data_IF_029127660837
#
_entry.id   IF_029127660837
#
_cell.length_a   1.000
_cell.length_b   1.000
_cell.length_c   1.000
_cell.angle_alpha   90.00
_cell.angle_beta   90.00
_cell.angle_gamma   90.00
#
_symmetry.space_group_name_H-M   'P 1'
#
loop_
_entity.id
_entity.type
_entity.pdbx_description
1 polymer ?
#
# COMPACT_ATOMS: atom_id res chain seq x y z
N UNK A 1 -55.39 9.39 -75.96
CA UNK A 1 -54.83 9.79 -74.49
C UNK A 1 -55.63 10.61 -73.67
N UNK A 2 -56.56 11.63 -74.53
CA UNK A 2 -57.38 13.10 -74.09
C UNK A 2 -59.17 11.65 -72.99
N UNK A 3 -59.11 10.39 -73.53
CA UNK A 3 -60.56 10.05 -73.06
C UNK A 3 -60.01 9.39 -71.83
N UNK A 4 -59.20 8.95 -71.32
CA UNK A 4 -59.17 8.39 -70.07
C UNK A 4 -58.59 9.34 -69.15
N UNK A 5 -57.93 10.14 -69.15
CA UNK A 5 -58.31 11.54 -67.96
C UNK A 5 -59.23 12.10 -68.15
N UNK A 6 -60.50 12.52 -69.21
CA UNK A 6 -61.78 12.88 -68.65
C UNK A 6 -62.51 11.43 -67.92
N UNK A 7 -62.01 10.48 -68.16
CA UNK A 7 -62.94 9.28 -67.04
C UNK A 7 -62.11 9.40 -65.73
N UNK A 8 -60.83 9.28 -65.81
CA UNK A 8 -60.17 9.66 -64.12
C UNK A 8 -60.84 10.49 -63.51
N UNK A 9 -61.08 11.82 -64.32
CA UNK A 9 -61.30 13.60 -63.40
C UNK A 9 -62.74 13.12 -63.04
N UNK A 10 -63.96 12.21 -63.65
CA UNK A 10 -65.10 12.28 -63.34
C UNK A 10 -64.94 10.92 -61.78
N UNK A 11 -64.04 10.28 -61.89
CA UNK A 11 -63.73 9.43 -61.27
C UNK A 11 -63.49 9.61 -59.81
N UNK A 12 -62.63 10.68 -59.89
CA UNK A 12 -61.96 11.89 -58.71
C UNK A 12 -62.91 12.41 -58.24
N UNK A 13 -63.44 13.24 -59.66
CA UNK A 13 -64.88 13.82 -58.51
C UNK A 13 -65.99 13.30 -58.03
N UNK A 14 -66.51 12.35 -58.57
CA UNK A 14 -67.13 11.16 -57.45
C UNK A 14 -66.89 10.86 -56.32
N UNK A 15 -65.56 10.74 -55.90
CA UNK A 15 -64.89 10.19 -54.99
C UNK A 15 -64.76 11.40 -54.05
N UNK A 16 -64.67 12.37 -54.51
CA UNK A 16 -64.21 13.32 -53.69
C UNK A 16 -65.78 14.14 -53.22
N UNK A 17 -66.81 13.96 -53.94
CA UNK A 17 -68.31 14.36 -53.20
C UNK A 17 -68.29 13.30 -52.24
N UNK A 18 -67.94 12.14 -52.71
CA UNK A 18 -68.41 11.18 -51.43
C UNK A 18 -67.76 11.32 -50.13
N UNK A 19 -66.52 12.36 -49.79
CA UNK A 19 -65.40 12.35 -48.90
C UNK A 19 -64.77 13.68 -48.33
N UNK A 20 -65.78 15.00 -48.54
CA UNK A 20 -65.04 16.08 -49.19
C UNK A 20 -64.43 16.37 -47.64
N UNK A 21 -64.59 16.42 -46.34
CA UNK A 21 -63.85 16.52 -45.55
C UNK A 21 -62.04 15.62 -45.34
N UNK A 22 -62.43 14.45 -46.09
CA UNK A 22 -61.18 13.79 -46.09
C UNK A 22 -59.96 14.75 -47.34
N UNK A 23 -60.80 15.00 -48.25
CA UNK A 23 -60.00 15.96 -49.16
C UNK A 23 -59.70 17.61 -48.56
N UNK A 24 -60.61 17.79 -47.64
CA UNK A 24 -59.77 19.09 -47.04
C UNK A 24 -59.08 19.05 -46.00
N UNK A 25 -58.71 17.97 -44.97
CA UNK A 25 -57.92 17.76 -44.25
C UNK A 25 -56.89 17.52 -45.23
N UNK A 26 -56.58 16.58 -46.00
CA UNK A 26 -55.61 16.38 -47.32
C UNK A 26 -54.49 17.57 -47.69
N UNK A 27 -55.98 18.43 -47.87
CA UNK A 27 -55.36 19.51 -48.66
C UNK A 27 -54.45 20.80 -46.93
N UNK A 28 -55.21 20.75 -46.33
CA UNK A 28 -54.57 21.13 -45.51
C UNK A 28 -53.01 20.74 -44.76
N UNK A 29 -53.16 19.24 -44.91
CA UNK A 29 -51.83 18.28 -44.27
C UNK A 29 -50.64 19.20 -46.12
N UNK A 30 -51.02 19.39 -47.18
CA UNK A 30 -50.23 19.48 -47.97
C UNK A 30 -49.64 21.19 -48.27
N UNK A 31 -50.63 22.08 -47.40
CA UNK A 31 -50.49 23.45 -47.27
C UNK A 31 -49.62 23.32 -46.06
N UNK A 32 -49.45 22.92 -45.11
CA UNK A 32 -48.53 23.00 -43.80
C UNK A 32 -46.92 22.04 -44.56
N UNK A 33 -46.77 21.18 -45.58
CA UNK A 33 -46.14 20.86 -46.01
C UNK A 33 -45.16 21.83 -46.51
N UNK A 34 -45.58 22.31 -47.70
CA UNK A 34 -45.78 23.35 -48.23
C UNK A 34 -44.81 24.71 -47.37
N UNK A 35 -45.44 25.36 -46.08
CA UNK A 35 -44.87 25.88 -45.48
C UNK A 35 -43.60 25.69 -44.74
N UNK A 36 -43.47 24.47 -44.58
CA UNK A 36 -42.16 23.71 -44.00
C UNK A 36 -41.47 23.40 -45.12
N UNK A 37 -41.47 23.58 -46.13
CA UNK A 37 -40.18 23.11 -47.13
C UNK A 37 -40.14 25.12 -47.35
N UNK A 38 -40.91 26.00 -47.25
CA UNK A 38 -40.23 27.69 -47.64
C UNK A 38 -39.73 27.83 -46.18
N UNK A 39 -40.22 27.36 -45.13
CA UNK A 39 -39.22 27.73 -44.02
C UNK A 39 -37.39 26.79 -44.03
N UNK A 40 -37.93 25.66 -44.72
CA UNK A 40 -36.51 24.91 -45.09
C UNK A 40 -35.51 25.84 -46.06
N UNK A 41 -36.50 26.13 -46.61
CA UNK A 41 -35.72 27.15 -48.02
C UNK A 41 -35.00 28.42 -47.22
N UNK A 42 -35.91 28.74 -46.82
CA UNK A 42 -35.19 29.90 -45.81
C UNK A 42 -34.33 29.67 -44.82
N UNK A 43 -33.98 28.63 -44.62
CA UNK A 43 -33.04 28.21 -43.57
C UNK A 43 -31.65 27.52 -44.15
N UNK A 44 -32.34 27.17 -45.15
CA UNK A 44 -30.95 26.76 -46.01
C UNK A 44 -30.23 28.17 -46.55
N UNK A 45 -30.67 29.42 -46.91
CA UNK A 45 -30.06 30.36 -47.35
C UNK A 45 -29.61 31.13 -46.15
N UNK A 46 -30.51 30.68 -44.92
CA UNK A 46 -29.65 31.04 -43.83
C UNK A 46 -28.92 30.42 -42.88
N UNK A 47 -28.02 29.39 -43.36
CA UNK A 47 -26.83 28.45 -43.58
C UNK A 47 -25.88 30.31 -43.87
N UNK A 48 -25.50 30.65 -42.97
CA UNK A 48 -24.70 32.12 -43.42
C UNK A 48 -23.20 31.74 -43.31
N UNK A 49 -22.52 32.00 -44.10
CA UNK A 49 -21.00 32.07 -44.64
C UNK A 49 -20.61 31.97 -43.12
N UNK A 50 -21.01 32.71 -41.96
CA UNK A 50 -20.45 32.38 -40.78
C UNK A 50 -20.51 31.82 -39.65
N UNK A 51 -21.95 30.43 -40.00
CA UNK A 51 -21.81 29.05 -39.55
C UNK A 51 -20.93 28.13 -40.49
N UNK A 52 -20.54 28.25 -41.18
CA UNK A 52 -19.97 27.34 -42.60
C UNK A 52 -18.20 27.90 -41.42
N UNK A 53 -18.00 29.24 -41.04
CA UNK A 53 -16.35 29.69 -40.76
C UNK A 53 -16.56 29.01 -38.95
N UNK A 54 -17.48 28.99 -38.20
CA UNK A 54 -17.82 28.47 -37.40
C UNK A 54 -17.29 26.90 -37.10
N UNK A 55 -18.24 26.32 -37.82
CA UNK A 55 -18.09 25.07 -37.92
C UNK A 55 -16.75 24.41 -38.24
N UNK A 56 -15.88 25.13 -39.85
CA UNK A 56 -14.96 24.65 -40.00
C UNK A 56 -13.96 24.83 -39.07
N UNK A 57 -13.59 26.05 -37.89
CA UNK A 57 -12.71 26.65 -36.87
C UNK A 57 -12.86 24.68 -35.86
N UNK A 58 -14.29 24.65 -35.68
CA UNK A 58 -14.93 23.98 -34.48
C UNK A 58 -13.74 22.54 -34.94
N UNK A 59 -14.45 22.23 -36.18
CA UNK A 59 -14.00 21.15 -37.30
C UNK A 59 -12.29 21.19 -37.25
N UNK A 60 -11.57 22.16 -37.42
CA UNK A 60 -10.10 22.37 -37.61
C UNK A 60 -9.61 22.23 -35.94
N UNK A 61 -10.53 22.94 -34.89
CA UNK A 61 -9.90 22.33 -33.83
C UNK A 61 -10.31 21.20 -33.11
N UNK A 62 -10.84 20.42 -33.39
CA UNK A 62 -11.38 19.11 -33.11
C UNK A 62 -10.17 18.33 -33.95
N UNK A 63 -9.93 18.68 -35.49
CA UNK A 63 -9.15 17.75 -35.88
C UNK A 63 -7.73 17.61 -35.57
N UNK A 64 -7.08 18.95 -35.14
CA UNK A 64 -5.87 19.47 -34.59
C UNK A 64 -5.74 18.39 -32.57
N UNK A 65 -6.98 18.86 -32.18
CA UNK A 65 -6.98 18.01 -31.02
C UNK A 65 -6.54 16.53 -31.30
N UNK A 66 -7.29 16.08 -32.26
CA UNK A 66 -7.62 14.58 -33.08
C UNK A 66 -6.17 13.82 -33.12
N UNK A 67 -5.04 15.23 -33.65
CA UNK A 67 -3.77 14.72 -34.46
C UNK A 67 -3.00 14.81 -32.81
N UNK A 68 -3.26 15.38 -32.17
CA UNK A 68 -2.38 15.63 -30.52
C UNK A 68 -2.89 14.43 -30.00
N UNK A 69 -3.97 13.52 -30.15
CA UNK A 69 -4.51 12.09 -29.34
C UNK A 69 -4.11 11.01 -30.37
N UNK A 70 -3.83 11.35 -31.46
CA UNK A 70 -4.08 9.79 -32.73
C UNK A 70 -2.35 10.13 -32.44
N UNK A 71 -1.43 10.04 -31.48
CA UNK A 71 0.07 9.42 -31.31
C UNK A 71 0.32 8.28 -31.58
N UNK A 72 1.32 7.59 -32.18
CA UNK A 72 1.65 6.02 -31.84
C UNK A 72 1.76 5.65 -30.46
N UNK A 73 2.15 6.37 -29.69
CA UNK A 73 2.10 6.39 -28.13
C UNK A 73 0.79 6.05 -27.40
N UNK A 74 -0.42 7.03 -27.57
CA UNK A 74 -1.83 7.13 -27.48
C UNK A 74 -2.49 5.71 -27.58
N UNK A 75 -2.22 5.61 -28.88
CA UNK A 75 -2.90 4.80 -29.62
C UNK A 75 -2.29 2.73 -29.38
N UNK A 76 -0.79 2.91 -29.29
CA UNK A 76 -0.40 1.68 -28.36
C UNK A 76 -0.99 1.60 -26.94
N UNK A 77 -0.76 2.72 -26.00
CA UNK A 77 -1.65 2.55 -24.79
C UNK A 77 -3.31 2.20 -25.17
N UNK A 78 -3.88 2.54 -26.11
CA UNK A 78 -5.50 2.42 -25.84
C UNK A 78 -5.51 0.91 -26.44
N UNK A 79 -4.79 0.22 -27.45
CA UNK A 79 -4.68 -0.77 -28.03
C UNK A 79 -4.59 -1.76 -26.70
N UNK A 80 -3.28 -1.69 -25.59
CA UNK A 80 -2.66 -1.94 -24.62
C UNK A 80 -4.66 -2.01 -23.46
N UNK A 81 -4.36 -1.01 -23.45
CA UNK A 81 -5.85 -0.86 -22.43
C UNK A 81 -7.55 -1.51 -22.90
N UNK A 82 -7.36 -1.38 -23.84
CA UNK A 82 -8.42 -2.26 -24.98
C UNK A 82 -8.56 -3.98 -24.46
N UNK A 83 -7.20 -4.35 -24.79
CA UNK A 83 -6.72 -5.72 -24.75
C UNK A 83 -7.08 -6.28 -23.09
N UNK A 84 -6.52 -5.47 -22.58
CA UNK A 84 -6.79 -6.05 -20.86
C UNK A 84 -8.23 -4.99 -20.32
N UNK A 85 -8.83 -4.69 -21.38
CA UNK A 85 -9.87 -4.38 -20.91
C UNK A 85 -11.15 -4.86 -19.34
N UNK A 86 -11.37 -5.90 -19.98
CA UNK A 86 -12.05 -7.09 -18.93
C UNK A 86 -11.12 -7.42 -18.01
N UNK A 87 -9.93 -7.29 -17.80
CA UNK A 87 -9.45 -7.78 -16.64
C UNK A 87 -8.90 -6.41 -15.39
N UNK A 88 -9.27 -5.53 -16.02
CA UNK A 88 -8.93 -4.12 -15.71
C UNK A 88 -10.30 -3.75 -15.36
N UNK A 89 -11.38 -4.06 -15.49
CA UNK A 89 -12.80 -4.12 -15.38
C UNK A 89 -12.99 -4.72 -14.01
N UNK A 90 -12.10 -6.70 -13.91
CA UNK A 90 -12.30 -7.23 -13.04
C UNK A 90 -11.85 -7.07 -11.75
N UNK A 91 -10.45 -5.77 -11.94
CA UNK A 91 -9.53 -5.46 -10.87
C UNK A 91 -10.42 -4.37 -9.99
N UNK A 92 -10.88 -3.93 -10.90
CA UNK A 92 -11.78 -2.08 -10.54
C UNK A 92 -13.18 -3.07 -9.44
N UNK A 93 -13.98 -3.78 -10.05
CA UNK A 93 -14.61 -4.54 -9.57
C UNK A 93 -14.44 -4.99 -8.10
N UNK A 94 -12.90 -5.55 -7.97
CA UNK A 94 -12.56 -5.82 -6.96
C UNK A 94 -12.36 -4.88 -5.98
N UNK A 95 -11.58 -3.88 -6.00
CA UNK A 95 -11.27 -2.47 -5.51
C UNK A 95 -12.01 -2.32 -4.61
N UNK A 96 -13.29 -1.76 -5.80
CA UNK A 96 -14.64 -1.20 -5.27
C UNK A 96 -15.43 -2.12 -4.58
N UNK A 97 -15.86 -3.24 -4.59
CA UNK A 97 -15.67 -4.66 -3.50
C UNK A 97 -15.34 -4.63 -2.45
N UNK A 98 -14.12 -4.39 -2.04
CA UNK A 98 -13.10 -3.92 -0.60
C UNK A 98 -13.47 -2.46 -0.44
N UNK A 99 -13.31 -1.59 -1.27
CA UNK A 99 -14.29 0.07 -0.55
C UNK A 99 -15.33 -0.15 -0.04
N UNK A 100 -16.13 -0.97 -0.66
CA UNK A 100 -17.98 -0.59 0.03
C UNK A 100 -17.74 -1.64 1.28
N UNK A 101 -16.96 -2.66 1.26
CA UNK A 101 -17.04 -3.57 2.42
C UNK A 101 -15.84 -2.78 3.72
N UNK A 102 -15.74 -1.85 3.57
CA UNK A 102 -14.63 -0.94 4.47
C UNK A 102 -13.25 -1.48 4.59
N UNK A 103 -12.94 -2.92 4.00
CA UNK A 103 -11.58 -3.36 4.05
C UNK A 103 -10.74 -2.57 3.42
N UNK A 104 -10.85 -1.66 2.26
CA UNK A 104 -9.67 -0.73 2.05
C UNK A 104 -9.44 0.11 3.36
N UNK A 105 -10.23 0.85 3.63
CA UNK A 105 -10.34 1.67 5.02
C UNK A 105 -9.55 0.58 6.21
N UNK A 106 -9.48 -0.47 6.73
CA UNK A 106 -8.71 -1.35 7.43
C UNK A 106 -7.49 -1.56 6.93
N UNK A 107 -7.31 -1.35 5.79
CA UNK A 107 -5.63 -2.29 5.07
C UNK A 107 -5.00 -0.55 5.27
N UNK A 108 -5.77 0.57 4.99
CA UNK A 108 -5.18 2.04 4.91
C UNK A 108 -4.42 1.82 6.99
N UNK A 109 -5.52 1.57 8.12
CA UNK A 109 -5.36 1.60 9.22
C UNK A 109 -4.27 0.86 9.75
N UNK A 110 -4.24 -0.99 9.16
CA UNK A 110 -2.90 -0.73 9.14
C UNK A 110 -1.57 -0.74 8.77
N UNK A 111 -1.91 -0.04 7.93
CA UNK A 111 -0.52 0.53 7.44
C UNK A 111 0.12 1.49 8.03
N UNK A 112 -1.00 2.41 8.18
CA UNK A 112 -0.77 3.99 9.81
C UNK A 112 -0.26 3.03 10.73
N UNK A 113 -0.57 2.18 11.29
CA UNK A 113 0.07 1.36 12.68
C UNK A 113 1.43 0.75 12.02
N UNK A 114 1.44 0.18 11.00
CA UNK A 114 2.98 -0.26 10.49
C UNK A 114 3.79 0.72 10.60
N UNK A 115 3.63 1.91 9.98
CA UNK A 115 4.25 3.36 9.94
C UNK A 115 5.06 3.57 11.58
N UNK A 116 3.94 3.47 12.03
CA UNK A 116 3.99 4.05 13.59
C UNK A 116 4.76 2.94 14.41
N UNK A 117 4.80 1.57 13.60
CA UNK A 117 5.58 0.24 14.42
C UNK A 117 7.23 0.52 13.48
N UNK A 118 6.85 0.32 12.39
CA UNK A 118 8.42 0.81 11.71
C UNK A 118 8.90 2.17 12.20
N UNK A 119 8.36 3.41 12.71
CA UNK A 119 8.85 4.48 13.25
C UNK A 119 9.39 4.47 14.76
N UNK A 120 8.45 3.60 15.20
CA UNK A 120 8.80 3.07 16.72
C UNK A 120 10.46 2.48 16.94
N UNK A 121 10.40 1.15 16.12
CA UNK A 121 11.53 0.95 15.42
C UNK A 121 12.97 2.07 15.34
N UNK A 122 12.92 3.31 15.26
CA UNK A 122 13.14 3.79 14.75
C UNK A 122 14.90 3.99 15.39
N UNK A 123 16.19 4.89 15.04
CA UNK A 123 16.97 5.20 15.66
C UNK A 123 17.57 4.90 16.79
N UNK A 124 16.93 5.28 18.40
CA UNK A 124 16.65 5.06 19.69
C UNK A 124 16.84 3.74 20.29
N UNK A 125 16.03 2.74 19.24
CA UNK A 125 15.78 0.99 19.49
C UNK A 125 16.72 0.43 19.15
N UNK A 126 17.35 1.00 17.63
CA UNK A 126 19.04 0.88 16.98
C UNK A 126 19.65 0.80 18.37
N UNK A 127 20.41 2.76 19.01
CA UNK A 127 20.79 2.77 19.82
C UNK A 127 20.87 1.94 20.88
N UNK A 128 19.72 1.54 21.44
CA UNK A 128 19.45 1.10 22.57
C UNK A 128 20.21 -0.38 22.57
N UNK A 129 19.93 -0.83 21.57
CA UNK A 129 19.83 -2.50 20.93
C UNK A 129 21.92 -2.42 20.72
N UNK A 130 22.39 -1.14 20.22
CA UNK A 130 23.81 -0.94 20.10
C UNK A 130 24.43 -0.92 21.38
N UNK A 131 23.74 -0.09 22.05
CA UNK A 131 24.33 -0.24 23.96
C UNK A 131 24.38 -1.25 24.52
N UNK A 132 23.42 -2.10 24.29
CA UNK A 132 23.01 -3.52 25.12
C UNK A 132 23.73 -3.98 24.42
N UNK A 133 24.09 -4.42 22.86
CA UNK A 133 25.42 -5.37 22.08
C UNK A 133 26.50 -4.91 22.98
N UNK A 134 26.69 -3.97 23.11
CA UNK A 134 28.39 -3.18 23.39
C UNK A 134 28.55 -3.63 24.97
N UNK A 135 27.51 -3.51 25.55
CA UNK A 135 27.73 -3.88 26.95
C UNK A 135 27.82 -5.87 27.53
N UNK A 136 27.23 -6.51 26.31
CA UNK A 136 27.18 -7.87 26.61
C UNK A 136 28.55 -7.74 25.45
N UNK A 137 28.99 -7.21 24.67
CA UNK A 137 30.42 -7.35 24.19
C UNK A 137 30.99 -6.86 24.93
N UNK A 138 31.30 -6.18 25.82
CA UNK A 138 32.34 -6.19 27.04
C UNK A 138 32.32 -7.40 27.89
N UNK A 139 30.87 -7.63 28.59
CA UNK A 139 31.12 -8.81 29.46
C UNK A 139 31.47 -10.05 28.92
N UNK A 140 31.21 -10.57 27.20
CA UNK A 140 31.66 -11.43 26.65
C UNK A 140 33.11 -11.45 26.30
N UNK A 141 33.92 -9.93 26.05
CA UNK A 141 35.48 -10.04 26.19
C UNK A 141 36.12 -10.34 27.68
N UNK A 142 35.44 -9.87 28.73
CA UNK A 142 35.70 -9.98 29.94
C UNK A 142 36.03 -11.73 30.01
N UNK A 143 34.74 -12.08 29.85
CA UNK A 143 34.80 -13.69 30.03
C UNK A 143 35.48 -14.61 29.30
N UNK A 144 36.00 -14.12 27.68
CA UNK A 144 36.86 -14.66 27.49
C UNK A 144 38.54 -14.34 27.59
N UNK A 145 38.36 -13.38 28.35
CA UNK A 145 39.96 -13.43 28.97
C UNK A 145 40.49 -14.66 29.66
N UNK A 146 42.00 -14.44 29.43
CA UNK A 146 42.56 -16.17 29.82
C UNK A 146 42.55 -15.88 31.29
N UNK A 147 42.77 -15.27 32.07
CA UNK A 147 42.98 -15.34 33.42
C UNK A 147 41.18 -15.47 33.75
N UNK A 148 40.22 -15.00 33.41
CA UNK A 148 38.65 -14.95 33.69
C UNK A 148 38.79 -16.42 33.54
N UNK A 149 39.07 -16.93 32.10
CA UNK A 149 38.03 -18.26 31.91
C UNK A 149 39.02 -19.22 32.89
N UNK A 150 40.18 -18.88 32.99
CA UNK A 150 40.80 -19.89 33.80
C UNK A 150 40.55 -20.43 35.07
N UNK A 151 40.04 -18.83 35.60
CA UNK A 151 39.65 -19.36 37.12
C UNK A 151 38.26 -19.49 36.88
N UNK A 152 37.46 -19.64 36.25
CA UNK A 152 36.07 -20.04 35.73
C UNK A 152 36.24 -21.09 35.93
N UNK A 153 37.08 -22.13 35.09
CA UNK A 153 37.27 -23.51 34.86
C UNK A 153 37.58 -24.15 36.22
N UNK A 154 38.57 -23.29 36.87
CA UNK A 154 39.29 -24.29 38.14
C UNK A 154 37.90 -24.21 39.28
N UNK A 155 36.90 -23.22 39.04
CA UNK A 155 35.79 -23.06 40.35
C UNK A 155 34.91 -24.02 40.05
N UNK A 156 34.57 -24.02 38.31
CA UNK A 156 33.88 -25.55 38.12
C UNK A 156 34.36 -27.10 38.17
N UNK A 157 35.33 -27.12 37.92
CA UNK A 157 36.08 -28.15 38.51
C UNK A 157 35.88 -28.78 39.82
N UNK A 158 36.72 -27.47 40.70
CA UNK A 158 36.79 -27.90 42.32
C UNK A 158 34.85 -27.82 42.24
N UNK A 159 34.06 -27.50 41.65
CA UNK A 159 32.47 -27.51 41.94
C UNK A 159 32.47 -29.50 42.18
N UNK A 160 32.51 -29.87 40.88
CA UNK A 160 32.20 -30.75 40.25
C UNK A 160 33.32 -32.19 41.04
N UNK A 161 34.07 -31.36 41.37
CA UNK A 161 34.97 -33.05 42.33
C UNK A 161 34.33 -32.98 43.56
N UNK A 162 33.94 -31.23 44.53
CA UNK A 162 32.89 -32.05 45.51
C UNK A 162 32.12 -32.49 45.96
N UNK A 163 30.94 -32.39 44.29
CA UNK A 163 29.57 -33.28 43.79
C UNK A 163 30.08 -34.33 44.18
N UNK A 164 31.38 -34.93 43.11
CA UNK A 164 31.59 -36.51 43.32
C UNK A 164 32.21 -36.82 44.44
N UNK A 165 32.93 -36.18 45.46
CA UNK A 165 33.21 -36.53 46.55
C UNK A 165 32.69 -36.67 47.78
N UNK A 166 31.03 -36.55 47.87
CA UNK A 166 29.62 -36.62 48.84
C UNK A 166 30.29 -36.51 50.09
N UNK A 167 30.97 -35.08 50.42
CA UNK A 167 31.47 -35.18 51.56
C UNK A 167 30.43 -35.21 53.09
N UNK A 168 31.31 -35.86 53.99
CA UNK A 168 30.98 -36.50 55.12
C UNK A 168 30.87 -35.08 56.37
N UNK A 169 29.90 -35.01 56.85
CA UNK A 169 29.63 -34.10 57.59
C UNK A 169 30.93 -33.52 59.33
N UNK A 170 31.50 -32.33 58.30
CA UNK A 170 32.14 -32.34 59.68
C UNK A 170 31.53 -32.04 61.16
N UNK A 171 32.09 -32.48 62.10
CA UNK A 171 32.47 -32.42 63.39
C UNK A 171 33.27 -30.91 63.72
N UNK A 172 33.42 -30.83 65.03
CA UNK A 172 33.36 -29.79 65.40
C UNK A 172 35.08 -29.88 65.65
N UNK A 173 35.75 -31.09 65.83
CA UNK A 173 37.03 -31.15 65.85
C UNK A 173 37.47 -31.23 64.18
N UNK A 174 36.70 -31.90 63.54
CA UNK A 174 37.08 -31.84 61.93
C UNK A 174 37.18 -30.48 61.10
N UNK A 175 36.39 -29.44 61.80
CA UNK A 175 36.33 -27.82 61.19
C UNK A 175 37.59 -27.17 61.70
N UNK A 176 38.34 -27.48 62.95
CA UNK A 176 39.65 -26.94 63.35
C UNK A 176 40.82 -27.48 62.41
N UNK A 177 40.84 -29.02 62.28
CA UNK A 177 41.39 -30.10 61.32
C UNK A 177 41.56 -29.23 60.33
N UNK A 178 40.44 -29.70 59.18
CA UNK A 178 40.04 -28.52 57.91
C UNK A 178 40.63 -27.33 58.09
N UNK A 179 40.89 -26.56 59.10
CA UNK A 179 41.57 -24.88 59.08
C UNK A 179 42.78 -25.35 58.74
N UNK A 180 43.36 -26.28 59.33
CA UNK A 180 44.88 -26.40 59.19
C UNK A 180 44.93 -27.47 58.37
N UNK A 181 44.44 -27.94 57.35
CA UNK A 181 44.52 -28.38 55.99
C UNK A 181 45.29 -27.80 54.79
N UNK A 182 46.52 -27.87 54.22
CA UNK A 182 47.08 -26.73 53.40
C UNK A 182 45.85 -26.81 52.09
N UNK A 183 45.35 -27.84 51.62
CA UNK A 183 44.37 -27.43 50.62
C UNK A 183 43.16 -26.42 50.82
N UNK A 184 42.54 -26.41 52.00
CA UNK A 184 41.74 -26.11 52.44
C UNK A 184 42.54 -24.47 52.48
N UNK A 185 43.49 -24.41 53.03
CA UNK A 185 43.99 -23.26 53.60
C UNK A 185 44.50 -22.43 52.24
N UNK A 186 44.88 -22.93 51.01
CA UNK A 186 45.25 -22.49 49.99
C UNK A 186 43.43 -21.79 49.45
N UNK A 187 42.58 -22.64 49.37
CA UNK A 187 41.24 -21.88 48.61
C UNK A 187 40.57 -20.86 49.60
N UNK A 188 41.02 -20.45 50.89
CA UNK A 188 40.87 -19.51 51.43
C UNK A 188 41.28 -18.27 51.53
N UNK A 189 42.73 -18.75 51.39
CA UNK A 189 43.39 -17.18 50.34
C UNK A 189 42.76 -16.73 49.20
N UNK A 190 42.68 -17.61 48.20
CA UNK A 190 41.89 -17.32 47.32
C UNK A 190 40.50 -16.45 47.12
N UNK A 191 39.76 -17.25 48.28
CA UNK A 191 38.44 -16.79 48.21
C UNK A 191 38.62 -14.68 49.04
N UNK A 192 39.53 -14.86 49.96
CA UNK A 192 40.17 -13.72 50.50
C UNK A 192 40.58 -12.91 49.51
N UNK A 193 41.70 -13.10 49.09
CA UNK A 193 41.91 -12.39 47.62
C UNK A 193 41.18 -11.87 46.63
N UNK A 194 40.03 -12.52 46.70
CA UNK A 194 38.67 -12.35 45.52
C UNK A 194 38.26 -11.17 46.12
N UNK A 195 37.37 -11.70 47.58
CA UNK A 195 37.04 -10.37 48.04
C UNK A 195 37.40 -9.37 48.58
N UNK A 196 38.64 -9.38 48.47
CA UNK A 196 39.58 -8.27 48.73
C UNK A 196 39.42 -7.18 47.20
N UNK A 197 39.57 -7.83 45.92
CA UNK A 197 39.33 -7.57 44.87
C UNK A 197 38.51 -6.78 45.08
N UNK A 198 37.17 -7.34 44.72
CA UNK A 198 35.64 -6.97 44.27
C UNK A 198 35.43 -5.73 45.74
N UNK A 199 36.30 -5.50 46.89
CA UNK A 199 36.03 -4.61 47.62
C UNK A 199 36.87 -3.56 47.20
N UNK A 200 38.29 -3.80 46.31
CA UNK A 200 38.77 -2.32 45.95
C UNK A 200 37.86 -1.84 44.71
N UNK A 201 37.26 -2.66 43.58
CA UNK A 201 36.84 -2.03 42.39
C UNK A 201 35.61 -1.45 42.73
N UNK A 202 34.19 -1.33 43.83
CA UNK A 202 33.79 -1.17 44.41
C UNK A 202 33.66 0.38 45.00
N UNK A 203 34.69 0.56 45.46
CA UNK A 203 35.53 1.55 46.44
C UNK A 203 35.88 3.01 45.47
N UNK A 204 36.69 2.32 44.29
CA UNK A 204 36.98 3.00 43.41
C UNK A 204 35.60 3.74 42.67
N UNK A 205 34.55 2.78 42.28
CA UNK A 205 33.00 3.46 41.46
C UNK A 205 32.80 4.39 42.45
N UNK A 206 32.64 4.33 44.30
CA UNK A 206 31.97 5.01 44.56
C UNK A 206 33.26 6.42 44.65
N UNK A 207 33.94 6.38 44.55
CA UNK A 207 35.25 7.70 44.89
C UNK A 207 35.10 8.26 43.90
N UNK A 208 34.21 8.09 42.53
CA UNK A 208 34.09 9.15 40.61
C UNK A 208 32.80 9.29 41.05
N UNK A 209 31.79 9.32 41.77
CA UNK A 209 30.30 9.70 42.09
C UNK A 209 30.25 10.62 42.83
N UNK A 210 31.43 10.83 43.52
CA UNK A 210 31.42 12.45 44.46
C UNK A 210 32.07 13.89 43.65
#
# INVERSE_FOLDING_TARGET
MTRDTASEQVALEAAIERNPEAVAQFVERLDAVNELLDVLALGESALDDEMVRELSATGSTLAESADGLATDETVALAETVGENGDELREALETVLALQRSGTLDELAEVAEVGSLAAAALDDEMVRSLAATGSSLGEVAQTAADDDTRDGIETLLRGLGDAERASPEPLGAVGLVRGLRDPDVQHGLGYLLTLAAAIGAERSEDASDAD
#
